data_IF_761335016272
#
_entry.id   IF_761335016272
#
_cell.length_a   1.000
_cell.length_b   1.000
_cell.length_c   1.000
_cell.angle_alpha   90.00
_cell.angle_beta   90.00
_cell.angle_gamma   90.00
#
_symmetry.space_group_name_H-M   'P 1'
#
loop_
_entity.id
_entity.type
_entity.pdbx_description
1 polymer ?
#
# COMPACT_ATOMS: atom_id res chain seq x y z
N UNK A 1 -3.18 26.60 -26.30
CA UNK A 1 -2.68 25.43 -26.13
C UNK A 1 -1.30 25.93 -25.51
N UNK A 2 -1.40 24.88 -24.04
CA UNK A 2 0.53 25.57 -23.26
C UNK A 2 0.48 23.63 -22.74
N UNK A 3 1.75 23.20 -23.04
CA UNK A 3 1.92 22.19 -22.38
C UNK A 3 2.20 22.23 -20.61
N UNK A 4 1.81 21.25 -20.29
CA UNK A 4 1.84 20.80 -18.50
C UNK A 4 2.92 19.59 -18.67
N UNK A 5 4.41 20.11 -18.51
CA UNK A 5 4.86 19.02 -18.42
C UNK A 5 4.86 18.33 -16.62
N UNK A 6 4.37 17.27 -16.93
CA UNK A 6 4.39 16.52 -16.07
C UNK A 6 5.80 16.08 -15.56
N UNK A 7 6.08 17.19 -14.41
CA UNK A 7 6.97 16.94 -13.15
C UNK A 7 6.97 15.54 -12.78
N UNK A 8 8.14 14.73 -13.03
CA UNK A 8 8.53 13.32 -12.25
C UNK A 8 8.77 13.97 -10.53
N UNK A 9 7.92 13.74 -9.82
CA UNK A 9 7.51 13.90 -8.37
C UNK A 9 8.14 12.36 -7.62
N UNK A 10 9.54 12.57 -7.69
CA UNK A 10 10.62 11.45 -6.61
C UNK A 10 9.88 12.02 -5.37
N UNK A 11 8.45 11.99 -5.05
CA UNK A 11 7.90 12.21 -3.11
C UNK A 11 8.80 12.02 -2.58
N UNK A 12 9.78 12.31 -2.04
CA UNK A 12 10.64 12.36 -0.49
C UNK A 12 9.72 11.67 0.34
N UNK A 13 10.70 10.46 0.67
CA UNK A 13 9.58 9.77 1.68
C UNK A 13 9.30 9.96 3.56
N UNK A 14 9.87 11.44 3.30
CA UNK A 14 9.58 11.86 4.91
C UNK A 14 8.39 13.22 5.14
N UNK A 15 8.07 13.27 3.89
CA UNK A 15 6.76 14.02 3.65
C UNK A 15 5.27 14.11 3.41
N UNK A 16 5.09 12.79 4.20
CA UNK A 16 3.38 12.30 4.14
C UNK A 16 2.97 13.76 4.87
N UNK A 17 1.97 14.17 4.48
CA UNK A 17 1.70 15.67 4.69
C UNK A 17 1.22 15.54 6.18
N UNK A 18 1.82 15.91 6.68
CA UNK A 18 1.96 15.87 8.68
C UNK A 18 0.83 16.68 8.64
N UNK A 19 0.11 17.37 8.11
CA UNK A 19 -1.48 17.98 8.61
C UNK A 19 -2.81 16.86 8.42
N UNK A 20 -2.24 16.10 7.30
CA UNK A 20 -3.57 14.84 7.11
C UNK A 20 -2.94 13.42 8.30
N UNK A 21 -2.23 13.59 8.95
CA UNK A 21 -1.55 12.44 9.85
C UNK A 21 -2.13 12.99 11.18
N UNK A 22 -2.05 14.30 11.40
CA UNK A 22 -2.25 15.14 12.43
C UNK A 22 -3.96 15.09 12.61
N UNK A 23 -4.51 15.57 11.58
CA UNK A 23 -6.07 15.92 11.06
C UNK A 23 -6.82 14.15 11.34
N UNK A 24 -5.99 13.15 10.95
CA UNK A 24 -6.24 11.78 11.16
C UNK A 24 -6.86 11.20 12.75
N UNK A 25 -5.30 11.92 13.20
CA UNK A 25 -4.75 11.65 14.73
C UNK A 25 -6.22 11.81 15.70
N UNK A 26 -6.73 13.70 15.74
CA UNK A 26 -7.20 14.24 16.07
C UNK A 26 -8.89 13.73 15.97
N UNK A 27 -9.33 13.66 14.71
CA UNK A 27 -10.37 13.16 14.16
C UNK A 27 -10.73 11.27 15.00
N UNK A 28 -9.72 10.49 15.02
CA UNK A 28 -9.97 9.21 15.79
C UNK A 28 -9.99 9.22 16.93
N UNK A 29 -9.41 10.31 17.70
CA UNK A 29 -9.37 10.41 19.08
C UNK A 29 -10.68 10.95 19.19
N UNK A 30 -11.60 11.58 19.03
CA UNK A 30 -13.08 12.21 19.11
C UNK A 30 -13.84 10.95 18.77
N UNK A 31 -13.77 10.15 18.02
CA UNK A 31 -15.09 9.25 17.50
C UNK A 31 -14.17 8.18 18.51
N UNK A 32 -13.22 7.81 19.06
CA UNK A 32 -12.77 6.83 20.04
C UNK A 32 -13.77 7.50 20.84
N UNK A 33 -13.39 8.65 21.57
CA UNK A 33 -14.47 9.38 23.12
C UNK A 33 -16.07 8.88 23.19
N UNK A 34 -16.62 8.86 21.97
CA UNK A 34 -17.68 8.89 21.71
C UNK A 34 -18.35 7.40 21.62
N UNK A 35 -17.30 6.23 21.47
CA UNK A 35 -17.68 4.80 21.03
C UNK A 35 -17.69 5.02 19.92
N UNK A 36 -17.58 5.47 18.72
CA UNK A 36 -17.60 5.65 16.89
C UNK A 36 -16.74 5.18 16.25
N UNK A 37 -15.69 4.97 17.23
CA UNK A 37 -14.56 4.52 16.19
C UNK A 37 -14.75 3.10 15.97
N UNK A 38 -14.43 2.35 14.81
CA UNK A 38 -13.73 0.94 14.37
C UNK A 38 -12.40 0.59 15.23
N UNK A 39 -12.20 -0.48 15.64
CA UNK A 39 -11.00 -0.99 15.73
C UNK A 39 -9.59 -0.97 14.70
N UNK A 40 -10.38 -1.49 13.44
CA UNK A 40 -9.59 -1.31 12.28
C UNK A 40 -8.79 0.64 12.42
N UNK A 41 -9.61 1.44 12.82
CA UNK A 41 -9.06 2.77 12.49
C UNK A 41 -8.79 3.23 13.59
N UNK A 42 -8.78 2.85 14.98
CA UNK A 42 -7.93 2.89 16.18
C UNK A 42 -6.34 2.43 15.71
N UNK A 43 -6.68 1.01 15.39
CA UNK A 43 -5.27 0.36 14.96
C UNK A 43 -4.47 1.17 13.61
N UNK A 44 -5.45 1.57 12.73
CA UNK A 44 -4.46 2.49 11.70
C UNK A 44 -3.69 3.82 12.32
N UNK A 45 -4.73 4.51 13.17
CA UNK A 45 -4.23 6.09 14.00
C UNK A 45 -3.01 5.34 14.95
N UNK A 46 -2.94 4.20 15.46
CA UNK A 46 -1.73 3.92 16.12
C UNK A 46 -0.44 3.42 15.37
N UNK A 47 -0.70 3.32 13.96
CA UNK A 47 -0.12 2.59 12.63
C UNK A 47 0.67 1.70 12.57
N UNK A 48 1.78 1.19 12.11
CA UNK A 48 2.20 -0.48 12.18
C UNK A 48 3.11 -0.30 12.88
N UNK A 49 3.72 -1.36 13.91
CA UNK A 49 4.38 -2.23 14.42
C UNK A 49 5.65 -1.75 13.34
N UNK A 50 6.95 -1.53 14.40
CA UNK A 50 7.82 -1.23 13.27
C UNK A 50 9.15 -2.06 12.78
N UNK A 51 8.34 -3.57 12.97
CA UNK A 51 9.18 -4.57 12.30
C UNK A 51 7.80 -4.85 10.74
N UNK A 52 8.34 -4.80 9.68
CA UNK A 52 8.25 -5.00 7.88
C UNK A 52 8.91 -6.28 7.87
N UNK A 53 8.32 -7.15 7.62
CA UNK A 53 9.08 -8.23 7.11
C UNK A 53 9.49 -8.00 5.31
N UNK A 54 10.31 -8.67 4.33
CA UNK A 54 9.92 -8.27 3.07
C UNK A 54 10.16 -9.73 2.62
N UNK A 55 9.30 -10.13 1.51
CA UNK A 55 8.94 -11.63 0.65
C UNK A 55 9.33 -12.12 -0.34
N UNK A 56 10.26 -12.61 -0.62
CA UNK A 56 10.06 -12.87 -2.28
C UNK A 56 9.04 -13.67 -3.22
N UNK A 57 8.21 -14.36 -1.90
CA UNK A 57 7.32 -15.14 -2.30
C UNK A 57 5.62 -14.78 -1.84
N UNK A 58 4.78 -14.56 -2.90
CA UNK A 58 3.38 -14.54 -2.16
C UNK A 58 2.67 -15.15 -2.56
N UNK A 59 1.42 -15.84 -2.06
CA UNK A 59 0.66 -17.17 -2.45
C UNK A 59 -0.93 -16.74 -2.41
N UNK A 60 -1.92 -16.64 -3.05
CA UNK A 60 -2.80 -16.21 -3.70
C UNK A 60 -3.42 -16.75 -4.09
N UNK A 61 -4.94 -17.69 -3.22
CA UNK A 61 -6.02 -18.24 -4.54
C UNK A 61 -5.25 -19.40 -5.12
N UNK A 62 -4.26 -19.73 -4.80
CA UNK A 62 -3.74 -21.21 -5.56
C UNK A 62 -2.21 -20.91 -6.28
N UNK A 63 -2.42 -19.35 -6.58
CA UNK A 63 -0.93 -18.68 -7.89
C UNK A 63 -0.11 -18.49 -6.78
N UNK A 64 1.15 -18.95 -6.70
CA UNK A 64 2.86 -17.90 -6.66
C UNK A 64 2.58 -17.05 -7.40
N UNK A 65 2.56 -16.32 -7.29
CA UNK A 65 3.75 -14.60 -7.46
C UNK A 65 4.92 -14.85 -6.49
N UNK A 66 5.86 -14.46 -7.90
CA UNK A 66 7.34 -14.34 -7.02
C UNK A 66 8.08 -12.82 -7.61
N UNK A 67 8.83 -12.15 -7.09
CA UNK A 67 9.98 -11.21 -7.57
C UNK A 67 10.50 -11.34 -8.74
N UNK A 68 10.96 -10.83 -10.07
CA UNK A 68 11.28 -10.76 -10.83
C UNK A 68 13.15 -11.32 -10.60
N UNK A 69 13.53 -12.34 -11.10
CA UNK A 69 14.83 -12.49 -11.02
C UNK A 69 15.47 -12.51 -12.55
N UNK A 70 16.53 -11.77 -12.81
CA UNK A 70 17.14 -11.73 -14.28
C UNK A 70 17.50 -13.10 -14.81
N UNK A 71 17.85 -13.69 -13.73
CA UNK A 71 18.39 -15.10 -14.18
C UNK A 71 17.02 -16.43 -15.05
N UNK A 72 16.04 -16.10 -14.49
CA UNK A 72 15.17 -16.62 -14.60
C UNK A 72 14.06 -16.21 -16.15
N UNK A 73 13.41 -17.12 -16.91
CA UNK A 73 13.07 -17.01 -17.99
C UNK A 73 11.47 -16.90 -17.95
N UNK A 74 10.74 -17.44 -16.92
CA UNK A 74 9.45 -17.57 -16.81
C UNK A 74 9.35 -18.00 -15.49
N UNK A 75 9.17 -16.78 -14.75
CA UNK A 75 8.50 -16.40 -13.25
C UNK A 75 7.06 -15.57 -13.24
N UNK A 76 5.91 -16.44 -12.61
CA UNK A 76 4.55 -15.36 -12.42
C UNK A 76 4.77 -14.36 -11.66
N UNK A 77 5.39 -12.79 -11.82
CA UNK A 77 5.59 -11.77 -11.32
C UNK A 77 5.29 -10.43 -11.85
N UNK A 78 4.23 -10.92 -12.69
CA UNK A 78 3.08 -10.33 -13.22
C UNK A 78 2.06 -9.85 -12.04
N UNK A 79 1.96 -8.33 -12.41
CA UNK A 79 0.47 -8.31 -11.13
C UNK A 79 -0.43 -7.38 -12.37
N UNK A 80 -2.07 -7.41 -12.06
CA UNK A 80 -2.70 -6.77 -12.80
C UNK A 80 -3.77 -5.89 -11.65
N UNK A 81 -4.15 -5.17 -11.84
CA UNK A 81 -4.81 -4.54 -10.78
C UNK A 81 -5.70 -2.96 -11.52
N UNK A 82 -7.23 -3.98 -11.02
CA UNK A 82 -8.33 -3.08 -11.63
C UNK A 82 -8.18 -1.42 -10.92
N UNK A 83 -8.53 -0.45 -11.57
CA UNK A 83 -8.73 0.88 -10.80
C UNK A 83 -9.79 1.02 -10.16
N UNK A 84 -9.76 1.95 -8.90
CA UNK A 84 -11.24 2.18 -8.67
C UNK A 84 -11.74 3.72 -8.85
N UNK A 85 -11.09 3.69 -10.39
CA UNK A 85 -12.11 4.93 -10.94
C UNK A 85 -13.58 5.16 -11.36
N UNK A 86 -14.69 5.46 -11.03
CA UNK A 86 -15.70 4.98 -11.68
C UNK A 86 -16.06 5.08 -12.92
N UNK A 87 -15.25 6.31 -13.33
CA UNK A 87 -15.53 6.33 -15.36
C UNK A 87 -14.58 5.71 -16.03
N UNK A 88 -13.47 5.06 -15.58
CA UNK A 88 -12.53 4.53 -16.25
C UNK A 88 -12.12 3.33 -15.68
N UNK A 89 -12.41 1.59 -16.57
CA UNK A 89 -11.62 1.08 -16.27
C UNK A 89 -10.34 0.67 -16.79
N UNK A 90 -9.42 1.19 -15.99
CA UNK A 90 -7.91 1.41 -16.34
C UNK A 90 -7.56 0.40 -15.42
N UNK A 91 -6.58 -0.36 -15.93
CA UNK A 91 -6.25 -1.53 -15.07
C UNK A 91 -4.60 -1.19 -15.27
N UNK A 92 -4.42 -0.98 -14.29
CA UNK A 92 -2.60 -1.20 -14.06
C UNK A 92 -1.61 -2.31 -13.55
N UNK A 93 -1.02 -2.32 -14.83
CA UNK A 93 -0.27 -3.82 -15.03
C UNK A 93 1.27 -3.47 -14.10
N UNK A 94 1.85 -4.07 -13.51
CA UNK A 94 3.16 -4.30 -13.01
C UNK A 94 3.88 -5.47 -13.13
N UNK A 95 5.14 -4.89 -12.73
CA UNK A 95 6.20 -6.28 -12.36
C UNK A 95 6.67 -6.47 -10.94
N UNK A 96 6.56 -6.88 -10.40
CA UNK A 96 6.77 -7.57 -9.08
C UNK A 96 8.33 -7.68 -8.52
N UNK A 97 8.79 -6.13 -7.70
CA UNK A 97 10.39 -6.56 -7.57
C UNK A 97 10.20 -6.85 -6.15
N UNK A 98 9.28 -6.26 -4.68
CA UNK A 98 9.37 -6.45 -3.53
C UNK A 98 7.29 -6.20 -2.91
N UNK A 99 7.71 -7.75 -2.05
CA UNK A 99 6.66 -7.88 -1.35
C UNK A 99 6.78 -7.47 0.56
N UNK A 100 6.25 -6.55 0.85
CA UNK A 100 6.54 -6.05 2.05
C UNK A 100 5.11 -6.52 2.98
N UNK A 101 4.80 -7.27 4.21
CA UNK A 101 4.06 -7.19 5.21
C UNK A 101 4.32 -6.19 6.31
N UNK A 102 3.07 -5.53 6.59
CA UNK A 102 3.16 -4.54 7.76
C UNK A 102 1.89 -5.58 8.59
N UNK A 103 2.34 -4.84 9.35
CA UNK A 103 1.28 -5.19 11.03
C UNK A 103 0.94 -4.16 11.43
N UNK A 104 -0.37 -4.34 12.23
CA UNK A 104 -1.00 -3.28 12.89
C UNK A 104 -1.02 -3.70 14.09
N UNK A 105 -1.55 -2.87 14.93
CA UNK A 105 -2.53 -3.74 16.37
C UNK A 105 -3.36 -4.36 16.34
N UNK A 106 -3.63 -5.27 17.17
CA UNK A 106 -4.71 -6.28 16.81
C UNK A 106 -4.59 -7.14 15.96
N UNK A 107 -3.28 -7.88 15.65
CA UNK A 107 -3.02 -8.93 14.62
C UNK A 107 -3.26 -8.00 13.16
N UNK A 108 -3.40 -7.54 12.97
CA UNK A 108 -4.00 -6.96 11.18
C UNK A 108 -2.71 -6.93 10.72
N UNK A 109 -3.01 -7.36 9.55
CA UNK A 109 -1.89 -7.02 8.60
C UNK A 109 -2.14 -7.15 6.92
N UNK A 110 -1.63 -6.22 6.80
CA UNK A 110 -1.17 -5.95 4.92
C UNK A 110 -0.04 -6.22 4.49
N UNK A 111 -0.92 -6.74 3.02
CA UNK A 111 0.60 -6.76 2.04
C UNK A 111 0.60 -5.76 1.41
N UNK A 112 1.69 -5.06 0.98
CA UNK A 112 2.04 -4.11 -0.08
C UNK A 112 3.09 -4.80 -0.89
N UNK A 113 2.69 -4.49 -2.18
CA UNK A 113 3.46 -4.81 -4.09
C UNK A 113 4.13 -3.60 -4.31
N UNK A 114 5.37 -3.62 -3.90
CA UNK A 114 6.07 -3.01 -5.15
C UNK A 114 6.81 -3.28 -6.57
N UNK A 115 5.79 -2.61 -7.19
CA UNK A 115 6.31 -2.93 -8.80
C UNK A 115 6.49 -1.93 -9.48
N UNK A 116 7.22 -2.30 -10.64
CA UNK A 116 7.60 -1.30 -11.68
C UNK A 116 6.53 -1.05 -12.83
#
# INVERSE_FOLDING_TARGET
>A
MREIEIQDSTIPHGMLNNDFINWFRARIFVLASQGRATDELISLDVGTVPLVHRYSIFMVSGFRLKKKELVRKTQNSGVLVKGDDSDSNKEYYGVLEDIYKLRYVGNRKIHLFKCH
#
